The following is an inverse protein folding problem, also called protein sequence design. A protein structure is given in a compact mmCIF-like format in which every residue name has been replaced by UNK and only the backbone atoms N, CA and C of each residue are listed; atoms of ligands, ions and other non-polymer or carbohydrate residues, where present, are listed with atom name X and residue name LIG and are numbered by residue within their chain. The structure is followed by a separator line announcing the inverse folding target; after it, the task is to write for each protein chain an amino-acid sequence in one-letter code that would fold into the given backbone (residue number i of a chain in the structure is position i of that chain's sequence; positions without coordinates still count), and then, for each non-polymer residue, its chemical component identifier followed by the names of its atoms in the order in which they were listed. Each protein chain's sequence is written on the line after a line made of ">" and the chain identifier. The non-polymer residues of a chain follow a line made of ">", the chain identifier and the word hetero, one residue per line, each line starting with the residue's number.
data_IF_044579690984
#
_entry.id   IF_044579690984
#
_cell.length_a   1.000
_cell.length_b   1.000
_cell.length_c   1.000
_cell.angle_alpha   90.00
_cell.angle_beta   90.00
_cell.angle_gamma   90.00
#
_symmetry.space_group_name_H-M   'P 1'
#
loop_
_entity.id
_entity.type
_entity.pdbx_description
1 polymer ?
#
# COMPACT_ATOMS: atom_id res chain seq x y z
N UNK A 1 3.89 -2.91 -3.12
CA UNK A 1 4.12 -3.59 -3.86
C UNK A 1 4.95 -4.59 -3.48
N UNK A 2 6.06 -4.44 -3.45
CA UNK A 2 6.85 -5.91 -2.97
C UNK A 2 6.92 -6.67 -1.50
N UNK A 3 6.44 -5.79 -0.80
CA UNK A 3 5.83 -6.57 0.61
C UNK A 3 4.66 -7.62 0.04
N UNK A 4 3.74 -6.81 -0.39
CA UNK A 4 2.16 -7.40 -0.44
C UNK A 4 2.25 -8.38 -1.55
N UNK A 5 2.95 -8.54 -2.64
CA UNK A 5 3.42 -9.96 -3.73
C UNK A 5 3.91 -10.92 -2.55
N UNK A 6 5.20 -10.50 -1.71
CA UNK A 6 5.91 -11.45 -1.29
C UNK A 6 4.65 -12.02 -0.09
N UNK A 7 3.99 -11.20 0.57
CA UNK A 7 3.05 -12.00 1.36
C UNK A 7 2.31 -13.03 0.72
N UNK A 8 1.44 -12.69 -0.28
CA UNK A 8 0.79 -13.67 -1.13
C UNK A 8 1.58 -14.52 -1.86
N UNK A 9 2.80 -14.33 -1.92
CA UNK A 9 3.64 -15.58 -2.40
C UNK A 9 3.76 -16.77 -1.57
N UNK A 10 3.72 -16.23 -0.33
CA UNK A 10 4.51 -17.19 0.60
C UNK A 10 2.57 -17.83 1.07
N UNK A 11 2.04 -17.26 1.41
CA UNK A 11 0.73 -17.67 1.28
C UNK A 11 0.28 -18.91 0.25
N UNK A 12 0.53 -18.28 -0.48
CA UNK A 12 0.01 -19.50 -1.86
C UNK A 12 1.22 -20.83 -1.97
N UNK A 13 2.02 -20.05 -1.68
CA UNK A 13 3.50 -21.41 -1.80
C UNK A 13 3.09 -22.28 -0.47
N UNK A 14 2.49 -21.46 0.71
CA UNK A 14 2.30 -22.89 2.04
C UNK A 14 0.49 -23.60 1.73
N UNK A 15 -0.21 -23.04 1.01
CA UNK A 15 -1.29 -23.83 0.80
C UNK A 15 -1.38 -24.60 -0.54
N UNK A 16 -0.11 -24.47 -1.44
CA UNK A 16 -0.23 -25.22 -2.53
C UNK A 16 -0.82 -25.04 -4.11
N UNK A 17 -0.72 -23.47 -4.06
CA UNK A 17 -0.90 -22.71 -5.21
C UNK A 17 -0.09 -22.58 -6.06
N UNK A 18 0.26 -23.54 -6.44
CA UNK A 18 2.36 -22.90 -7.05
C UNK A 18 2.37 -22.17 -8.30
N UNK A 19 0.86 -21.85 -8.79
CA UNK A 19 0.97 -20.95 -10.34
C UNK A 19 0.83 -19.95 -9.69
N UNK A 20 0.02 -19.31 -8.23
CA UNK A 20 -0.20 -17.91 -8.08
C UNK A 20 1.24 -17.28 -7.26
N UNK A 21 1.97 -18.86 -6.45
CA UNK A 21 3.13 -18.54 -5.73
C UNK A 21 4.49 -17.83 -6.58
N UNK A 22 4.24 -18.34 -7.83
CA UNK A 22 5.39 -18.37 -8.46
C UNK A 22 5.60 -17.10 -9.32
N UNK A 23 4.74 -16.75 -9.56
CA UNK A 23 3.91 -15.45 -10.18
C UNK A 23 4.17 -14.30 -9.20
N UNK A 24 3.65 -14.62 -7.75
CA UNK A 24 3.89 -13.26 -6.34
C UNK A 24 5.20 -13.47 -6.39
N UNK A 25 5.71 -14.62 -5.98
CA UNK A 25 7.38 -14.21 -5.62
C UNK A 25 8.45 -13.87 -6.85
N UNK A 26 8.41 -14.03 -8.02
CA UNK A 26 8.52 -13.57 -9.18
C UNK A 26 8.48 -12.09 -9.50
N UNK A 27 7.34 -11.29 -9.42
CA UNK A 27 7.11 -10.43 -9.50
C UNK A 27 7.65 -9.58 -7.76
N UNK A 28 8.00 -9.91 -6.93
CA UNK A 28 8.32 -9.83 -5.89
C UNK A 28 10.12 -9.75 -6.04
N UNK A 29 10.43 -10.09 -6.41
CA UNK A 29 12.18 -10.81 -7.02
C UNK A 29 12.47 -9.52 -8.21
N UNK A 30 11.78 -9.47 -8.54
CA UNK A 30 11.97 -8.31 -9.72
C UNK A 30 11.54 -6.92 -9.17
N UNK A 31 10.65 -6.57 -8.05
CA UNK A 31 11.05 -5.70 -7.54
C UNK A 31 12.12 -5.08 -6.58
N UNK A 32 12.64 -6.20 -5.69
CA UNK A 32 13.75 -6.00 -5.18
C UNK A 32 14.61 -5.64 -6.50
N UNK A 33 14.88 -5.23 -7.59
CA UNK A 33 15.94 -5.61 -8.61
C UNK A 33 15.41 -4.42 -9.21
N UNK A 34 14.34 -3.64 -8.71
CA UNK A 34 13.84 -2.01 -9.40
C UNK A 34 14.49 -1.28 -8.26
N UNK A 35 13.91 -1.74 -6.82
CA UNK A 35 14.28 -0.59 -6.14
C UNK A 35 16.13 -0.29 -5.98
N UNK A 36 16.54 -1.71 -6.29
CA UNK A 36 18.29 -1.45 -6.03
C UNK A 36 18.60 -0.23 -7.40
N UNK A 37 17.93 -0.36 -8.46
CA UNK A 37 18.33 0.62 -9.49
C UNK A 37 17.80 1.98 -9.55
N UNK A 38 16.47 2.00 -8.86
CA UNK A 38 15.77 3.12 -8.76
C UNK A 38 16.78 3.63 -7.32
N UNK A 39 16.94 3.22 -6.51
CA UNK A 39 17.64 4.12 -5.53
C UNK A 39 19.16 4.63 -5.97
N UNK A 40 20.01 3.56 -6.77
CA UNK A 40 21.07 4.65 -7.26
C UNK A 40 21.07 5.53 -8.04
N UNK A 41 22.42 6.37 -8.18
CA UNK A 41 22.68 7.53 -8.40
C UNK A 41 23.45 7.37 -9.77
N UNK A 42 23.91 6.99 -10.22
CA UNK A 42 24.36 6.35 -11.69
C UNK A 42 23.28 5.67 -12.18
N UNK A 43 22.72 5.06 -12.30
CA UNK A 43 22.08 3.93 -13.16
C UNK A 43 20.70 4.14 -12.58
N UNK A 44 20.09 5.46 -12.42
CA UNK A 44 18.71 5.27 -11.84
C UNK A 44 17.38 4.88 -13.01
N UNK A 45 16.49 4.30 -12.81
CA UNK A 45 15.71 3.78 -13.38
C UNK A 45 14.19 4.29 -13.26
N UNK A 46 13.04 4.18 -13.92
CA UNK A 46 12.13 4.51 -13.70
C UNK A 46 10.87 3.89 -14.21
N UNK A 47 10.02 3.10 -12.99
CA UNK A 47 9.06 2.36 -13.63
C UNK A 47 8.20 2.87 -14.93
N UNK A 48 7.76 4.13 -15.14
CA UNK A 48 6.85 4.67 -15.71
C UNK A 48 5.52 3.94 -15.99
N UNK A 49 3.90 4.61 -16.62
CA UNK A 49 2.97 4.71 -16.04
C UNK A 49 2.50 3.20 -16.58
N UNK A 50 3.32 2.54 -18.02
CA UNK A 50 2.97 1.34 -18.12
C UNK A 50 3.32 0.08 -17.55
N UNK A 51 5.10 0.71 -16.20
CA UNK A 51 5.30 -0.55 -15.33
C UNK A 51 3.99 -0.28 -14.32
N UNK A 52 3.69 0.78 -13.81
CA UNK A 52 2.60 1.10 -12.70
C UNK A 52 1.58 0.65 -13.13
N UNK A 53 0.89 0.40 -14.29
CA UNK A 53 -0.69 -0.66 -14.29
C UNK A 53 -0.58 -1.45 -14.49
N UNK A 54 0.66 -2.25 -14.92
CA UNK A 54 0.87 -3.60 -14.98
C UNK A 54 0.97 -4.24 -14.05
N UNK A 55 1.94 -3.17 -12.90
CA UNK A 55 1.88 -3.77 -11.59
C UNK A 55 0.89 -4.00 -10.64
N UNK A 56 -0.19 -2.85 -10.65
CA UNK A 56 -1.28 -2.84 -10.28
C UNK A 56 -2.27 -3.56 -10.53
N UNK A 57 -2.41 -4.11 -11.66
CA UNK A 57 -3.58 -5.05 -12.64
C UNK A 57 -2.72 -6.37 -11.63
N UNK A 58 -1.68 -6.38 -11.90
CA UNK A 58 -1.17 -7.93 -11.25
C UNK A 58 -1.22 -8.14 -9.46
N UNK A 59 -1.02 -7.41 -9.36
CA UNK A 59 -1.52 -7.07 -7.29
C UNK A 59 -3.24 -7.53 -6.99
N UNK A 60 -4.05 -6.53 -7.99
CA UNK A 60 -5.26 -6.68 -7.94
C UNK A 60 -5.61 -7.97 -8.10
N UNK A 61 -4.95 -8.64 -9.41
CA UNK A 61 -5.27 -9.59 -9.40
C UNK A 61 -5.18 -11.12 -8.65
N UNK A 62 -3.94 -10.90 -7.76
CA UNK A 62 -3.38 -11.77 -6.81
C UNK A 62 -4.30 -11.65 -5.61
N UNK A 63 -4.77 -10.43 -5.54
CA UNK A 63 -5.26 -9.98 -4.07
C UNK A 63 -6.63 -10.52 -4.36
N UNK A 64 -7.49 -10.48 -5.39
CA UNK A 64 -8.86 -11.37 -5.29
C UNK A 64 -8.58 -12.72 -5.30
N UNK A 65 -7.40 -13.55 -6.44
CA UNK A 65 -7.34 -14.61 -5.97
C UNK A 65 -7.51 -15.00 -4.46
N UNK A 66 -6.16 -14.49 -3.60
CA UNK A 66 -6.24 -14.29 -2.00
C UNK A 66 -7.23 -14.69 -1.42
N UNK A 67 -8.20 -13.44 -1.82
CA UNK A 67 -9.36 -13.24 -0.95
C UNK A 67 -10.57 -14.68 -1.45
N UNK A 68 -10.68 -15.19 -2.60
CA UNK A 68 -11.31 -15.94 -3.16
C UNK A 68 -11.26 -17.28 -2.57
N UNK A 69 -9.89 -18.31 -2.47
CA UNK A 69 -9.64 -19.23 -2.23
C UNK A 69 -9.68 -19.38 -0.30
N UNK A 70 -9.63 -17.89 -0.07
CA UNK A 70 -9.73 -18.02 1.59
C UNK A 70 -11.31 -18.37 2.10
N UNK A 71 -11.91 -17.25 0.66
CA UNK A 71 -13.46 -17.43 0.88
C UNK A 71 -14.60 -18.61 1.01
N UNK A 72 -13.69 -19.21 -0.50
CA UNK A 72 -13.94 -20.87 -1.09
C UNK A 72 -13.19 -22.00 -0.07
N UNK A 73 -12.83 -21.82 0.78
CA UNK A 73 -12.13 -22.46 1.98
C UNK A 73 -11.29 -23.95 1.34
N UNK A 74 -10.56 -22.88 0.12
CA UNK A 74 -9.28 -23.84 -0.33
C UNK A 74 -7.74 -23.46 -0.36
N UNK A 75 -7.53 -23.78 1.01
CA UNK A 75 -6.54 -23.49 1.91
C UNK A 75 -5.81 -25.07 2.62
N UNK A 76 -4.81 -24.99 2.83
CA UNK A 76 -4.41 -26.42 3.33
C UNK A 76 -4.05 -26.15 4.13
N UNK A 77 -3.36 -24.67 5.20
CA UNK A 77 -2.92 -24.71 6.34
C UNK A 77 -3.46 -22.86 6.83
N UNK A 78 -3.36 -22.09 7.11
CA UNK A 78 -4.02 -20.98 7.58
C UNK A 78 -5.16 -20.48 6.66
N UNK A 79 -6.39 -20.85 6.93
CA UNK A 79 -7.60 -19.85 6.34
C UNK A 79 -7.90 -18.82 7.06
N UNK A 80 -7.82 -17.76 6.47
CA UNK A 80 -8.40 -16.01 6.55
C UNK A 80 -9.88 -16.14 6.71
N UNK A 81 -10.43 -16.04 7.60
CA UNK A 81 -11.63 -15.38 7.23
C UNK A 81 -11.97 -13.82 6.96
N UNK A 82 -10.95 -13.20 7.52
CA UNK A 82 -10.04 -12.15 7.44
C UNK A 82 -9.53 -11.52 6.27
N UNK A 83 -8.97 -12.58 5.30
CA UNK A 83 -8.55 -11.75 4.02
C UNK A 83 -8.65 -10.48 3.26
N UNK A 84 -10.17 -9.96 2.95
CA UNK A 84 -10.24 -8.85 2.65
C UNK A 84 -9.97 -8.27 3.36
N UNK A 85 -10.10 -7.94 4.78
CA UNK A 85 -9.48 -6.91 5.71
C UNK A 85 -8.26 -7.16 5.49
N UNK A 86 -7.60 -8.11 5.63
CA UNK A 86 -5.88 -8.15 5.37
C UNK A 86 -5.03 -7.36 4.58
N UNK A 87 -5.87 -7.98 3.35
CA UNK A 87 -5.69 -7.40 1.84
C UNK A 87 -5.72 -5.69 1.97
N UNK A 88 -6.49 -5.31 2.60
CA UNK A 88 -7.13 -3.69 2.57
C UNK A 88 -5.48 -3.42 3.40
N UNK A 89 -5.47 -3.45 4.36
CA UNK A 89 -4.04 -3.36 5.33
C UNK A 89 -3.03 -3.67 4.84
N UNK A 90 -2.69 -4.74 3.97
CA UNK A 90 -1.48 -5.16 2.85
C UNK A 90 -1.37 -3.74 1.77
N UNK A 91 -2.53 -3.11 0.94
CA UNK A 91 -2.75 -2.35 0.38
C UNK A 91 -2.98 -0.80 0.87
N UNK A 92 -2.85 -0.89 2.09
CA UNK A 92 -3.49 0.68 3.04
C UNK A 92 -2.90 2.18 2.08
N UNK A 93 -1.25 1.65 2.19
CA UNK A 93 -0.84 2.91 1.55
C UNK A 93 -1.25 3.51 0.32
N UNK A 94 -1.43 2.51 -1.06
CA UNK A 94 -1.73 3.19 -1.94
C UNK A 94 -3.66 3.87 -2.04
N UNK A 95 -3.92 2.61 -1.31
CA UNK A 95 -5.45 2.90 -1.26
C UNK A 95 -5.80 4.48 -0.10
N UNK A 96 -5.08 4.21 0.67
CA UNK A 96 -5.67 5.36 1.82
C UNK A 96 -4.83 6.74 0.72
N UNK A 97 -3.97 6.67 0.48
CA UNK A 97 -3.14 7.76 -0.13
C UNK A 97 -4.48 8.24 -1.96
N UNK A 98 -4.81 7.48 -2.19
CA UNK A 98 -5.63 7.44 -3.37
C UNK A 98 -6.87 8.20 -2.61
N UNK A 99 -7.59 7.62 -1.82
CA UNK A 99 -9.08 8.18 -1.46
C UNK A 99 -8.73 9.71 -0.80
N UNK A 100 -7.56 9.80 0.35
CA UNK A 100 -7.04 10.99 0.96
C UNK A 100 -7.07 12.43 -0.13
N UNK A 101 -6.33 11.76 -1.37
CA UNK A 101 -6.56 12.62 -2.15
C UNK A 101 -7.64 12.65 -3.41
N UNK A 102 -8.50 11.95 -3.47
CA UNK A 102 -9.79 12.12 -4.00
C UNK A 102 -11.19 12.99 -2.89
N UNK A 103 -10.79 12.71 -1.63
CA UNK A 103 -11.45 13.43 -0.83
C UNK A 103 -11.10 14.85 -0.60
N UNK A 104 -10.19 15.39 -0.82
CA UNK A 104 -9.28 16.84 -0.62
C UNK A 104 -9.78 17.69 -1.80
N UNK A 105 -9.67 16.26 -2.76
CA UNK A 105 -10.46 17.49 -4.46
C UNK A 105 -11.67 17.87 -4.40
N UNK A 106 -12.50 17.00 -4.15
CA UNK A 106 -13.50 17.30 -3.75
C UNK A 106 -14.04 18.26 -3.13
N UNK A 107 -13.56 17.79 -1.95
CA UNK A 107 -13.74 19.33 -0.60
C UNK A 107 -13.51 20.76 -1.25
N UNK A 108 -12.55 20.53 -2.17
CA UNK A 108 -11.76 22.31 -2.50
C UNK A 108 -12.48 21.94 -4.21
N UNK A 109 -13.78 21.43 -4.57
CA UNK A 109 -15.01 21.22 -5.67
C UNK A 109 -13.77 21.69 -6.93
N UNK A 110 -12.41 20.53 -6.70
CA UNK A 110 -11.88 19.95 -8.01
C UNK A 110 -12.07 18.96 -8.05
N UNK A 111 -11.74 18.40 -9.66
CA UNK A 111 -12.05 17.60 -10.50
C UNK A 111 -10.61 16.30 -9.96
N UNK A 112 -11.41 15.06 -8.78
CA UNK A 112 -10.71 13.90 -8.65
C UNK A 112 -9.41 13.44 -9.48
N UNK A 113 -9.97 13.28 -10.91
CA UNK A 113 -8.17 13.11 -11.29
C UNK A 113 -7.68 14.42 -11.87
N UNK A 114 -7.79 15.15 -11.66
CA UNK A 114 -6.66 16.61 -11.92
C UNK A 114 -5.52 15.66 -10.98
N UNK A 115 -4.11 16.56 -11.65
CA UNK A 115 -3.09 16.02 -11.35
C UNK A 115 -1.82 17.06 -10.66
N UNK A 116 -2.16 17.19 -9.46
CA UNK A 116 -1.49 17.57 -8.24
C UNK A 116 -0.33 16.80 -7.23
N UNK A 117 -0.03 17.43 -6.09
CA UNK A 117 1.19 17.28 -5.47
C UNK A 117 0.75 17.38 -4.46
N UNK A 118 -0.31 16.32 -3.92
CA UNK A 118 -1.14 16.56 -2.98
C UNK A 118 -1.07 15.04 -2.21
N UNK A 119 -0.28 13.78 -3.18
CA UNK A 119 0.17 12.47 -2.62
C UNK A 119 1.18 12.94 -1.94
N UNK A 120 0.92 11.98 -0.53
CA UNK A 120 1.53 11.80 1.08
C UNK A 120 3.12 12.10 0.60
N UNK A 121 3.65 11.32 -0.54
CA UNK A 121 4.75 10.73 -0.69
C UNK A 121 5.48 12.36 -1.23
N UNK A 122 4.78 13.52 -1.79
CA UNK A 122 5.22 14.42 -2.27
C UNK A 122 4.98 15.44 -0.78
N UNK A 123 4.16 14.83 -0.24
CA UNK A 123 4.59 16.29 1.16
C UNK A 123 5.25 15.74 2.15
N UNK A 124 6.06 14.82 2.08
CA UNK A 124 7.11 14.47 2.98
C UNK A 124 8.24 14.79 2.40
N UNK A 125 8.68 15.01 0.98
CA UNK A 125 9.75 15.20 0.20
C UNK A 125 9.77 17.27 0.18
N UNK A 126 8.77 17.17 0.22
CA UNK A 126 8.18 19.12 0.08
C UNK A 126 9.01 19.53 1.91
N UNK A 127 8.43 18.66 3.24
CA UNK A 127 9.00 18.81 4.21
C UNK A 127 10.28 18.30 4.29
N UNK A 128 11.19 18.15 3.52
CA UNK A 128 12.38 17.73 3.88
C UNK A 128 12.90 16.65 4.06
N UNK A 129 12.20 15.57 3.61
CA UNK A 129 12.53 14.22 3.78
C UNK A 129 13.32 13.57 2.59
N UNK A 130 14.33 12.79 2.61
CA UNK A 130 14.47 12.23 1.35
C UNK A 130 13.45 11.48 0.89
N UNK A 131 13.89 11.13 -0.49
CA UNK A 131 12.66 10.04 -1.52
C UNK A 131 13.33 8.40 -1.02
N UNK A 132 14.47 8.15 -0.17
CA UNK A 132 14.68 6.95 0.55
C UNK A 132 14.22 7.15 2.19
N UNK A 133 14.02 8.04 2.75
CA UNK A 133 13.08 8.10 4.05
C UNK A 133 11.49 8.01 3.43
N UNK A 134 11.59 8.77 2.95
CA UNK A 134 9.41 8.21 2.17
C UNK A 134 9.26 7.36 2.15
N UNK A 135 10.14 6.07 1.67
CA UNK A 135 9.79 4.82 1.39
C UNK A 135 10.18 3.92 2.14
N UNK A 136 10.98 3.98 3.34
CA UNK A 136 11.02 3.25 4.37
C UNK A 136 9.81 3.56 5.42
N UNK A 137 9.78 4.94 5.39
CA UNK A 137 8.41 5.21 6.46
C UNK A 137 6.80 4.18 5.47
N UNK A 138 6.84 4.51 4.27
CA UNK A 138 5.82 3.62 3.74
C UNK A 138 5.65 2.24 3.85
N UNK A 139 7.16 1.57 3.96
CA UNK A 139 7.02 0.11 4.13
C UNK A 139 6.96 -0.49 5.77
N UNK A 140 7.25 1.02 6.53
CA UNK A 140 7.27 0.76 7.82
C UNK A 140 5.26 0.94 8.39
N UNK A 141 5.15 1.70 7.46
CA UNK A 141 3.82 1.81 7.93
C UNK A 141 2.98 0.56 7.36
N UNK A 142 3.03 -0.32 6.00
CA UNK A 142 2.40 -1.24 5.68
C UNK A 142 2.79 -2.32 6.64
N UNK A 143 4.03 -2.43 6.91
CA UNK A 143 4.43 -3.72 7.69
C UNK A 143 3.78 -3.85 9.01
N UNK A 144 3.04 -2.43 9.78
CA UNK A 144 2.69 -2.37 11.10
C UNK A 144 1.54 -2.50 10.72
N UNK A 145 0.85 -2.24 10.00
CA UNK A 145 -0.59 -1.96 9.38
C UNK A 145 -1.26 -3.81 9.39
N UNK A 146 -0.22 -4.46 8.82
CA UNK A 146 -1.01 -5.25 8.03
C UNK A 146 -0.17 -6.29 8.58
N UNK A 147 0.80 -6.92 9.77
CA UNK A 147 1.58 -7.06 10.76
C UNK A 147 -0.53 -6.84 12.07
N UNK A 148 -0.46 -6.17 12.18
CA UNK A 148 -1.34 -5.66 13.37
C UNK A 148 -3.10 -6.16 13.36
N UNK A 149 -2.92 -5.71 11.96
CA UNK A 149 -4.63 -6.03 11.51
C UNK A 149 -4.36 -7.88 11.42
N UNK A 150 -3.49 -8.56 10.93
CA UNK A 150 -2.97 -9.95 11.11
C UNK A 150 -3.33 -10.79 12.44
N UNK A 151 -2.51 -9.79 13.27
CA UNK A 151 -2.39 -10.04 14.83
C UNK A 151 -3.69 -10.04 15.82
N UNK A 152 -4.52 -8.41 15.61
CA UNK A 152 -6.05 -8.92 15.85
C UNK A 152 -7.15 -9.46 15.29
N UNK A 153 -7.16 -9.81 14.31
CA UNK A 153 -7.81 -10.95 13.66
C UNK A 153 -8.23 -12.20 14.40
N UNK A 154 -6.95 -12.32 15.30
CA UNK A 154 -8.29 -13.30 16.23
C UNK A 154 -8.56 -12.92 17.42
N UNK A 155 -8.59 -11.54 17.66
CA UNK A 155 -9.55 -11.10 18.76
C UNK A 155 -10.76 -10.20 18.09
N UNK A 156 -10.34 -9.64 17.38
CA UNK A 156 -11.51 -8.74 16.89
C UNK A 156 -12.53 -9.85 15.26
N UNK A 157 -13.85 -9.70 15.42
CA UNK A 157 -14.40 -9.85 14.12
C UNK A 157 -14.16 -8.50 12.55
N UNK A 158 -14.52 -9.64 11.65
CA UNK A 158 -14.34 -8.13 10.12
C UNK A 158 -14.99 -6.65 10.61
N UNK A 159 -15.79 -6.56 11.06
CA UNK A 159 -16.32 -5.26 11.42
C UNK A 159 -15.45 -4.83 12.24
N UNK A 160 -14.99 -5.19 13.42
CA UNK A 160 -14.19 -4.33 14.31
C UNK A 160 -12.66 -4.17 13.61
N UNK A 161 -12.21 -4.85 13.09
CA UNK A 161 -10.65 -4.68 12.22
C UNK A 161 -11.48 -3.87 10.97
N UNK A 162 -12.61 -3.62 10.38
CA UNK A 162 -12.77 -2.84 9.00
C UNK A 162 -12.86 -1.24 10.03
N UNK A 163 -13.33 -1.51 10.82
CA UNK A 163 -13.50 0.35 11.78
C UNK A 163 -11.70 0.60 12.64
N UNK A 164 -10.92 -0.11 12.54
CA UNK A 164 -10.25 -0.25 13.24
C UNK A 164 -9.30 0.62 11.97
N UNK A 165 -9.32 -0.08 10.87
CA UNK A 165 -8.43 0.59 9.13
C UNK A 165 -9.37 1.99 8.74
N UNK A 166 -10.52 1.78 9.22
CA UNK A 166 -11.05 3.48 9.16
C UNK A 166 -10.44 4.54 10.29
N UNK A 167 -10.06 3.89 11.65
CA UNK A 167 -9.21 4.98 12.13
C UNK A 167 -8.05 4.90 11.99
N UNK A 168 -7.38 4.32 11.65
CA UNK A 168 -6.24 4.15 11.17
C UNK A 168 -5.91 5.70 9.71
N UNK A 169 -6.77 5.14 8.67
CA UNK A 169 -7.14 6.11 7.57
C UNK A 169 -7.26 7.27 8.16
N UNK A 170 -8.24 7.50 9.21
CA UNK A 170 -8.53 8.91 10.06
C UNK A 170 -6.91 9.71 10.25
N UNK A 171 -6.45 8.80 10.54
CA UNK A 171 -4.96 9.80 11.60
C UNK A 171 -4.11 9.66 10.32
N UNK A 172 -4.16 8.86 8.93
CA UNK A 172 -3.47 8.87 7.87
C UNK A 172 -3.83 10.41 7.54
N UNK A 173 -5.16 10.83 7.08
CA UNK A 173 -5.78 12.15 6.45
C UNK A 173 -5.19 13.27 7.35
N UNK A 174 -5.17 13.16 8.91
CA UNK A 174 -4.92 14.10 10.19
C UNK A 174 -3.18 14.66 9.82
N UNK A 175 -2.35 13.22 9.66
CA UNK A 175 -0.94 13.40 9.44
C UNK A 175 -0.54 14.40 7.94
N UNK A 176 -1.46 14.22 7.26
CA UNK A 176 -1.53 14.65 5.69
C UNK A 176 -1.72 16.01 5.68
N UNK A 177 -2.80 16.25 6.45
CA UNK A 177 -3.42 17.64 6.61
C UNK A 177 -2.32 18.62 7.50
N UNK A 178 -1.59 17.57 8.44
CA UNK A 178 -0.18 18.70 9.01
C UNK A 178 0.59 18.69 8.62
N UNK A 179 1.03 18.03 7.82
CA UNK A 179 2.47 18.09 6.32
C UNK A 179 2.06 19.12 5.49
N UNK A 180 0.90 19.32 4.96
CA UNK A 180 0.33 20.41 3.99
C UNK A 180 0.23 21.66 4.40
N UNK A 181 -0.35 21.74 6.22
CA UNK A 181 -0.13 23.06 6.58
C UNK A 181 1.17 23.06 6.96
N UNK A 182 2.40 22.76 7.30
CA UNK A 182 3.72 22.79 7.47
C UNK A 182 4.76 23.32 6.03
N UNK A 183 4.07 22.75 4.79
CA UNK A 183 4.90 23.02 3.70
C UNK A 183 4.32 24.31 3.17
N UNK A 184 2.82 24.74 3.38
CA UNK A 184 2.05 25.93 3.33
C UNK A 184 2.99 27.46 4.24
N UNK A 185 3.23 27.09 5.37
CA UNK A 185 3.62 27.95 6.17
C UNK A 185 5.21 28.30 5.76
N UNK A 186 5.66 27.17 5.25
CA UNK A 186 7.60 27.85 4.83
C UNK A 186 7.23 28.78 3.63
N UNK A 187 6.23 27.93 2.88
CA UNK A 187 6.18 28.95 1.41
C UNK A 187 6.15 30.26 1.77
N UNK A 188 5.22 30.57 2.79
CA UNK A 188 5.18 32.09 3.40
C UNK A 188 6.04 33.06 4.28
N UNK A 189 7.04 32.06 4.29
CA UNK A 189 7.93 32.76 5.33
C UNK A 189 9.03 32.71 4.18
N UNK A 190 9.30 31.90 3.46
CA UNK A 190 10.43 32.64 2.20
C UNK A 190 10.14 33.46 1.36
#
# INVERSE_FOLDING_TARGET
>A
GMITTATYGFWFLANGHYSFASISLCLSSTLVGFIYYNFSKDNKIFMGDTGSLILGFIITTLTVKFIHFNVTHTFKIDGLVSAPVVSIALLSVPIFDTLRVFYLRIMRKKSPFKADRLHMHHLFVDNGFSHMQTSFMFYGYTIATSSLTYFLRQYLSNTELCVFLIGLFALYIILGNILEQKRLDAKIAS
#
